data_IF_013218009046
#
_entry.id   IF_013218009046
#
_cell.length_a   1.000
_cell.length_b   1.000
_cell.length_c   1.000
_cell.angle_alpha   90.00
_cell.angle_beta   90.00
_cell.angle_gamma   90.00
#
_symmetry.space_group_name_H-M   'P 1'
#
loop_
_entity.id
_entity.type
_entity.pdbx_description
1 polymer ?
#
# COMPACT_ATOMS: atom_id res chain seq x y z
N UNK A 1 10.50 0.28 -4.97
CA UNK A 1 10.52 -0.26 -3.73
C UNK A 1 11.95 -1.23 -4.01
N UNK A 2 12.92 -1.60 -3.13
CA UNK A 2 14.44 -2.01 -2.63
C UNK A 2 13.32 -3.71 -2.06
N UNK A 3 14.16 -4.35 -3.33
CA UNK A 3 13.68 -5.69 -2.47
C UNK A 3 15.11 -6.89 -2.36
N UNK A 4 15.64 -7.44 -1.66
CA UNK A 4 16.85 -7.96 -1.35
C UNK A 4 15.76 -9.34 -1.08
N UNK A 5 16.49 -10.45 -2.06
CA UNK A 5 15.31 -12.01 -1.67
C UNK A 5 13.87 -11.83 -1.40
N UNK A 6 13.77 -12.52 -0.68
CA UNK A 6 12.23 -12.37 0.41
C UNK A 6 12.14 -10.78 0.89
N UNK A 7 12.81 -10.00 1.35
CA UNK A 7 13.00 -8.96 1.90
C UNK A 7 12.12 -7.53 0.75
N UNK A 8 11.39 -6.78 1.00
CA UNK A 8 11.24 -5.53 0.63
C UNK A 8 11.40 -4.67 1.98
N UNK A 9 11.69 -3.47 1.17
CA UNK A 9 11.71 -1.84 1.75
C UNK A 9 11.18 -0.97 0.45
N UNK A 10 9.99 -0.37 1.34
CA UNK A 10 9.59 0.74 0.86
C UNK A 10 10.78 1.92 0.94
N UNK A 11 10.63 2.77 0.00
CA UNK A 11 11.05 3.84 -0.61
C UNK A 11 10.72 4.96 0.40
N UNK A 12 11.62 6.42 0.53
CA UNK A 12 10.72 6.87 1.34
C UNK A 12 9.42 7.55 0.58
N UNK A 13 9.55 7.42 -0.93
CA UNK A 13 8.54 8.30 -2.04
C UNK A 13 7.34 7.47 -1.63
N UNK A 14 7.67 5.90 -1.43
CA UNK A 14 6.18 4.99 -1.40
C UNK A 14 5.70 5.12 0.16
N UNK A 15 6.22 5.70 0.88
CA UNK A 15 5.55 5.47 2.07
C UNK A 15 5.09 7.10 2.04
N UNK A 16 5.72 8.00 1.69
CA UNK A 16 4.81 9.42 1.40
C UNK A 16 3.79 9.50 0.43
N UNK A 17 3.67 8.59 -0.42
CA UNK A 17 2.72 8.30 -1.29
C UNK A 17 0.94 7.28 -0.49
N UNK A 18 1.68 6.46 0.27
CA UNK A 18 0.68 5.63 0.55
C UNK A 18 0.17 5.96 2.05
N UNK A 19 0.59 6.81 2.79
CA UNK A 19 0.57 7.74 3.43
C UNK A 19 -0.57 9.17 3.31
N UNK A 20 0.27 9.58 2.46
CA UNK A 20 -1.23 10.62 1.64
C UNK A 20 -2.50 10.08 1.11
N UNK A 21 -2.18 8.86 0.32
CA UNK A 21 -3.77 7.95 0.13
C UNK A 21 -4.52 7.52 1.31
N UNK A 22 -4.15 6.81 2.40
CA UNK A 22 -4.37 6.02 3.15
C UNK A 22 -4.85 6.71 4.73
N UNK A 23 -4.14 8.09 4.90
CA UNK A 23 -3.50 8.80 5.85
C UNK A 23 -2.82 7.90 7.14
N UNK A 24 -2.41 6.66 6.66
CA UNK A 24 -2.10 5.26 7.15
C UNK A 24 -0.70 4.78 7.34
N UNK A 25 0.22 5.27 7.59
CA UNK A 25 1.90 5.41 7.62
C UNK A 25 1.69 3.63 7.50
N UNK A 26 2.53 3.45 6.64
CA UNK A 26 3.21 1.87 6.20
C UNK A 26 4.54 1.33 7.16
N UNK A 27 4.43 1.29 8.32
CA UNK A 27 5.60 1.04 9.19
C UNK A 27 5.28 -0.31 8.99
N UNK A 28 6.98 -0.76 9.02
CA UNK A 28 7.41 -2.54 9.21
C UNK A 28 7.21 -3.19 8.38
N UNK A 29 6.87 -2.55 7.26
CA UNK A 29 6.98 -3.35 6.26
C UNK A 29 8.43 -4.01 5.42
N UNK A 30 8.58 -5.30 5.71
CA UNK A 30 9.67 -6.35 5.77
C UNK A 30 9.48 -6.84 4.66
N UNK A 31 8.20 -7.45 4.11
CA UNK A 31 7.99 -8.70 3.21
C UNK A 31 6.82 -8.13 2.18
N UNK A 32 7.02 -9.01 1.64
CA UNK A 32 5.22 -8.52 0.05
C UNK A 32 4.43 -8.74 0.67
N UNK A 33 3.91 -9.89 1.74
CA UNK A 33 3.20 -10.34 2.76
C UNK A 33 2.60 -8.82 3.87
N UNK A 34 3.80 -8.24 4.14
CA UNK A 34 3.78 -7.07 5.16
C UNK A 34 3.17 -6.07 4.56
N UNK A 35 3.66 -6.24 3.10
CA UNK A 35 2.67 -5.00 2.40
C UNK A 35 1.44 -5.62 2.11
N UNK A 36 0.68 -6.34 2.10
CA UNK A 36 -0.61 -7.08 1.58
C UNK A 36 -1.44 -6.73 2.61
N UNK A 37 -0.94 -7.47 4.02
CA UNK A 37 -1.60 -7.45 4.87
C UNK A 37 -1.94 -5.40 5.48
N UNK A 38 -0.78 -4.68 5.34
CA UNK A 38 -1.28 -3.20 4.91
C UNK A 38 -2.12 -2.66 4.19
N UNK A 39 -2.42 -3.25 2.95
CA UNK A 39 -3.19 -2.98 1.82
C UNK A 39 -4.70 -3.46 2.80
N UNK A 40 -4.69 -4.64 3.38
CA UNK A 40 -5.96 -5.01 3.74
C UNK A 40 -6.67 -4.33 4.86
N UNK A 41 -5.44 -4.19 5.47
CA UNK A 41 -5.96 -3.27 6.91
C UNK A 41 -6.83 -1.70 6.67
N UNK A 42 -5.63 -0.89 5.39
CA UNK A 42 -6.30 0.17 4.72
C UNK A 42 -7.47 -0.26 4.32
N UNK A 43 -7.53 -1.00 3.11
CA UNK A 43 -9.17 -1.24 3.10
C UNK A 43 -10.37 -1.45 4.05
N UNK A 44 -10.21 -2.50 5.31
CA UNK A 44 -10.78 -2.70 6.15
C UNK A 44 -11.04 -1.42 6.72
N UNK A 45 -10.16 -0.52 7.09
CA UNK A 45 -10.43 0.42 7.50
C UNK A 45 -11.58 1.58 7.02
N UNK A 46 -11.19 1.90 5.27
CA UNK A 46 -12.44 2.37 4.69
C UNK A 46 -13.51 1.56 4.59
N UNK A 47 -14.07 1.34 5.30
CA UNK A 47 -15.41 0.43 5.18
C UNK A 47 -15.97 1.14 4.12
N UNK A 48 -17.11 0.40 3.35
CA UNK A 48 -18.62 1.33 2.50
C UNK A 48 -18.57 0.54 0.67
N UNK A 49 -19.68 0.91 0.10
CA UNK A 49 -19.75 0.58 -1.24
C UNK A 49 -20.14 1.93 -1.85
N UNK A 50 -19.71 2.97 -1.09
CA UNK A 50 -19.76 4.30 -1.94
C UNK A 50 -18.46 4.27 -2.75
N UNK A 51 -19.00 5.25 -3.94
CA UNK A 51 -18.32 5.53 -4.98
C UNK A 51 -16.78 6.32 -4.45
N UNK A 52 -16.87 6.60 -3.65
CA UNK A 52 -15.33 7.08 -2.72
C UNK A 52 -14.39 6.12 -2.51
N UNK A 53 -15.92 5.39 -1.66
CA UNK A 53 -14.69 4.40 -0.96
C UNK A 53 -14.06 3.21 -2.10
N UNK A 54 -14.88 3.14 -3.07
CA UNK A 54 -14.24 2.40 -4.22
C UNK A 54 -13.38 3.04 -4.93
N UNK A 55 -13.18 4.10 -5.36
CA UNK A 55 -11.95 5.42 -5.76
C UNK A 55 -11.04 4.76 -4.88
N UNK A 56 -10.85 4.69 -4.06
CA UNK A 56 -9.62 4.91 -2.86
C UNK A 56 -9.44 3.49 -2.51
N UNK A 57 -10.39 2.66 -2.31
CA UNK A 57 -9.69 0.52 -2.87
C UNK A 57 -9.46 1.08 -3.92
N UNK A 58 -9.24 1.27 -5.35
CA UNK A 58 -8.77 1.25 -6.75
C UNK A 58 -7.48 1.92 -6.57
N UNK A 59 -7.36 3.26 -5.99
CA UNK A 59 -6.11 3.85 -5.69
C UNK A 59 -4.87 3.24 -4.93
N UNK A 60 -5.61 2.72 -4.11
CA UNK A 60 -4.56 1.88 -3.03
C UNK A 60 -4.42 0.77 -4.07
N UNK A 61 -4.70 -0.10 -4.51
CA UNK A 61 -4.28 -1.15 -5.70
C UNK A 61 -3.53 -0.62 -6.65
N UNK A 62 -3.67 0.39 -7.11
CA UNK A 62 -3.02 0.75 -8.33
C UNK A 62 -1.46 1.71 -7.87
N UNK A 63 -1.36 1.95 -6.48
CA UNK A 63 -0.62 2.41 -5.81
C UNK A 63 0.80 1.25 -5.18
N UNK A 64 -0.16 -0.12 -5.24
CA UNK A 64 0.76 -1.26 -4.53
C UNK A 64 1.00 -2.03 -6.31
N UNK A 65 0.56 -1.90 -6.82
CA UNK A 65 0.56 -2.53 -8.13
C UNK A 65 2.10 -2.08 -8.90
N UNK A 66 1.81 -0.95 -8.83
CA UNK A 66 2.69 0.22 -8.97
C UNK A 66 4.85 -0.40 -8.68
N UNK A 67 3.85 -0.24 -7.09
CA UNK A 67 5.35 -0.72 -5.70
C UNK A 67 5.77 -2.00 -6.64
N UNK A 68 4.69 -2.86 -7.08
CA UNK A 68 5.32 -4.58 -7.31
C UNK A 68 5.90 -4.67 -8.77
N UNK A 69 5.55 -3.54 -9.77
CA UNK A 69 5.84 -3.52 -11.44
C UNK A 69 7.41 -2.64 -11.35
N UNK A 70 7.85 -2.09 -10.18
CA UNK A 70 9.19 -0.76 -10.36
C UNK A 70 10.41 -1.63 -10.54
N UNK A 71 10.79 -2.79 -11.01
CA UNK A 71 11.84 -3.77 -10.95
C UNK A 71 12.68 -3.15 -12.30
#
# INVERSE_FOLDING_TARGET
MIRLDAHVRLTRREIERFTKITAIEPIGIRTLDDLDDYVDRCKAHYWGVSRETQFLHWLIDREYDQCREAV
#
